data_IF_991922844908
#
_entry.id   IF_991922844908
#
_cell.length_a   1.000
_cell.length_b   1.000
_cell.length_c   1.000
_cell.angle_alpha   90.00
_cell.angle_beta   90.00
_cell.angle_gamma   90.00
#
_symmetry.space_group_name_H-M   'P 1'
#
loop_
_entity.id
_entity.type
_entity.pdbx_description
1 polymer ?
#
# COMPACT_ATOMS: atom_id res chain seq x y z
N UNK A 1 3.70 -20.98 -2.95
CA UNK A 1 2.74 -20.66 -2.55
C UNK A 1 1.49 -19.71 -3.16
N UNK A 2 0.78 -20.35 -3.65
CA UNK A 2 -0.06 -19.83 -4.81
C UNK A 2 -0.86 -18.29 -4.05
N UNK A 3 -0.97 -17.88 -2.63
CA UNK A 3 -1.07 -16.30 -2.17
C UNK A 3 -0.20 -15.63 -2.90
N UNK A 4 1.34 -15.96 -2.83
CA UNK A 4 2.61 -14.97 -2.94
C UNK A 4 2.14 -14.70 -4.41
N UNK A 5 2.29 -15.54 -5.21
CA UNK A 5 1.74 -15.83 -7.01
C UNK A 5 0.92 -14.46 -7.32
N UNK A 6 -0.57 -14.51 -6.56
CA UNK A 6 -1.42 -14.01 -6.94
C UNK A 6 -0.85 -12.19 -6.47
N UNK A 7 -0.59 -12.32 -5.20
CA UNK A 7 0.05 -10.72 -4.86
C UNK A 7 1.22 -10.06 -5.71
N UNK A 8 2.18 -11.23 -6.69
CA UNK A 8 3.01 -10.47 -7.12
C UNK A 8 2.44 -9.94 -8.68
N UNK A 9 1.44 -10.36 -8.89
CA UNK A 9 0.46 -10.42 -9.97
C UNK A 9 -0.28 -9.02 -10.25
N UNK A 10 -0.86 -8.88 -8.76
CA UNK A 10 -1.16 -7.62 -8.67
C UNK A 10 -0.23 -6.52 -8.74
N UNK A 11 0.77 -7.08 -7.39
CA UNK A 11 1.56 -5.54 -7.85
C UNK A 11 2.63 -5.05 -9.34
N UNK A 12 2.76 -6.61 -10.17
CA UNK A 12 2.97 -6.28 -11.30
C UNK A 12 2.52 -5.58 -11.98
N UNK A 13 1.03 -5.60 -11.95
CA UNK A 13 0.01 -4.85 -12.90
C UNK A 13 0.36 -3.40 -12.66
N UNK A 14 0.08 -3.17 -10.98
CA UNK A 14 0.65 -1.86 -10.33
C UNK A 14 2.20 -1.33 -11.16
N UNK A 15 2.94 -1.78 -11.11
CA UNK A 15 4.00 -1.55 -11.50
C UNK A 15 4.94 -1.18 -13.09
N UNK A 16 3.15 -1.60 -13.64
CA UNK A 16 3.46 -1.35 -15.35
C UNK A 16 2.40 -0.18 -15.49
N UNK A 17 1.65 0.03 -14.74
CA UNK A 17 0.11 0.96 -15.04
C UNK A 17 0.14 1.80 -14.35
N UNK A 18 1.24 2.14 -13.51
CA UNK A 18 1.33 3.14 -12.59
C UNK A 18 2.40 4.70 -13.13
N UNK A 19 1.74 5.88 -13.16
CA UNK A 19 2.75 7.04 -13.84
C UNK A 19 4.01 7.02 -12.94
N UNK A 20 4.18 6.60 -11.73
CA UNK A 20 5.03 6.85 -10.55
C UNK A 20 5.90 5.40 -10.38
N UNK A 21 7.24 5.46 -9.89
CA UNK A 21 7.84 4.10 -9.79
C UNK A 21 7.05 3.68 -8.29
N UNK A 22 7.44 2.72 -8.46
CA UNK A 22 5.81 1.65 -7.11
C UNK A 22 7.07 0.90 -6.47
N UNK A 23 6.72 0.81 -5.19
CA UNK A 23 7.74 -0.10 -4.26
C UNK A 23 6.69 -0.71 -3.11
N UNK A 24 6.71 -2.14 -3.21
CA UNK A 24 6.10 -2.87 -2.72
C UNK A 24 6.58 -3.21 -0.81
N UNK A 25 5.96 -3.48 -0.33
CA UNK A 25 5.92 -3.55 1.42
C UNK A 25 5.47 -4.54 2.00
N UNK A 26 5.89 -5.33 3.21
CA UNK A 26 5.04 -5.91 4.06
C UNK A 26 4.81 -5.32 5.23
N UNK A 27 3.64 -5.81 5.62
CA UNK A 27 3.49 -5.15 7.10
C UNK A 27 4.33 -5.72 8.35
N UNK A 28 4.48 -7.06 8.27
CA UNK A 28 4.75 -7.98 9.24
C UNK A 28 5.44 -9.18 8.61
N UNK A 29 6.85 -10.22 9.17
CA UNK A 29 7.35 -11.48 8.97
C UNK A 29 7.53 -11.34 7.62
N UNK A 30 7.59 -10.62 6.77
CA UNK A 30 8.08 -10.68 5.13
C UNK A 30 8.77 -9.50 5.44
N UNK A 31 9.90 -9.28 4.31
CA UNK A 31 10.68 -8.38 3.53
C UNK A 31 10.28 -8.01 2.00
N UNK A 32 10.61 -6.81 1.75
CA UNK A 32 10.78 -5.37 2.67
C UNK A 32 10.17 -4.89 3.33
N UNK A 33 10.50 -4.68 4.48
CA UNK A 33 9.62 -3.68 5.16
C UNK A 33 9.27 -3.03 4.74
N UNK A 34 7.81 -1.73 5.80
CA UNK A 34 7.36 -0.58 5.28
C UNK A 34 8.78 0.56 5.44
N UNK A 35 9.76 0.33 6.54
CA UNK A 35 10.92 1.01 6.38
C UNK A 35 12.02 1.46 5.47
N UNK A 36 11.85 -0.28 5.71
CA UNK A 36 13.07 -0.59 3.80
C UNK A 36 12.54 -0.23 2.63
N UNK A 37 11.33 -0.16 2.56
CA UNK A 37 10.66 -0.15 1.19
C UNK A 37 10.91 1.68 0.95
N UNK A 38 10.37 2.16 1.85
CA UNK A 38 10.38 3.95 2.10
C UNK A 38 12.11 4.42 1.82
N UNK A 39 12.75 3.86 2.70
CA UNK A 39 14.18 3.86 2.58
C UNK A 39 14.78 3.88 0.87
N UNK A 40 14.49 2.85 0.29
CA UNK A 40 14.74 2.13 -0.80
C UNK A 40 14.35 3.33 -2.05
N UNK A 41 12.92 4.35 -1.29
CA UNK A 41 12.50 5.44 -2.77
C UNK A 41 13.11 5.65 -2.57
N UNK A 42 13.31 7.03 -1.18
CA UNK A 42 14.39 8.30 -0.58
C UNK A 42 15.77 7.81 -1.32
N UNK A 43 16.51 6.62 -0.93
CA UNK A 43 18.17 6.15 -1.87
C UNK A 43 17.44 6.58 -3.35
N UNK A 44 16.46 6.49 -3.90
CA UNK A 44 16.34 6.62 -5.07
C UNK A 44 15.76 7.91 -5.41
N UNK A 45 16.09 9.09 -4.48
CA UNK A 45 15.62 10.45 -4.74
C UNK A 45 14.05 10.96 -4.84
N UNK A 46 13.31 9.86 -4.73
CA UNK A 46 12.03 10.02 -4.16
C UNK A 46 11.48 11.05 -3.19
N UNK A 47 10.61 12.31 -3.42
CA UNK A 47 10.49 13.34 -2.50
C UNK A 47 9.75 13.32 -1.75
N UNK A 48 8.38 12.43 -2.41
CA UNK A 48 7.44 12.90 -1.77
C UNK A 48 7.29 11.20 -2.63
N UNK A 49 6.60 10.74 -0.75
CA UNK A 49 6.30 8.99 -1.12
C UNK A 49 4.52 8.75 -0.83
N UNK A 50 3.96 8.06 -1.23
CA UNK A 50 2.36 7.53 -0.94
C UNK A 50 2.88 6.39 -0.30
N UNK A 51 2.16 6.05 0.80
CA UNK A 51 2.16 4.77 1.20
C UNK A 51 0.31 4.50 1.42
N UNK A 52 0.35 3.48 0.48
CA UNK A 52 -1.30 2.65 0.37
C UNK A 52 -1.58 1.40 0.92
N UNK A 53 -1.90 1.01 1.87
CA UNK A 53 -2.13 -0.46 2.00
C UNK A 53 -3.21 -1.03 1.18
N UNK A 54 -2.55 -2.23 0.76
CA UNK A 54 -3.90 -3.00 -0.07
C UNK A 54 -5.30 -3.49 0.55
N UNK A 55 -5.48 -3.34 1.98
CA UNK A 55 -6.04 -4.06 2.43
C UNK A 55 -7.66 -2.70 2.39
N UNK A 56 -8.50 -2.90 2.02
CA UNK A 56 -9.58 -2.01 2.01
C UNK A 56 -10.73 -1.64 2.64
N UNK A 57 -11.02 -2.58 3.57
CA UNK A 57 -11.90 -2.23 4.76
C UNK A 57 -11.39 -1.81 5.93
N UNK A 58 -11.95 -0.58 6.65
CA UNK A 58 -11.95 0.18 7.70
C UNK A 58 -12.32 -0.76 8.86
N UNK A 59 -11.62 -0.39 9.71
CA UNK A 59 -12.02 -1.38 11.51
C UNK A 59 -11.61 -2.35 11.65
N UNK A 60 -9.98 -2.94 10.95
CA UNK A 60 -8.95 -3.11 11.93
C UNK A 60 -7.89 -2.60 12.50
N UNK A 61 -7.30 -2.99 13.19
CA UNK A 61 -6.21 -2.49 14.39
C UNK A 61 -5.03 -1.95 12.98
N UNK A 62 -4.55 -2.95 12.35
CA UNK A 62 -3.74 -3.18 11.80
C UNK A 62 -3.13 -1.33 10.78
N UNK A 63 -4.42 -1.29 9.93
CA UNK A 63 -4.06 -0.09 9.23
C UNK A 63 -4.55 1.48 10.20
N UNK A 64 -4.87 1.06 11.10
CA UNK A 64 -5.61 2.24 11.59
C UNK A 64 -4.77 2.68 12.61
N UNK A 65 -3.62 1.82 13.30
CA UNK A 65 -3.22 1.45 14.33
C UNK A 65 -1.37 1.75 13.96
N UNK A 66 -1.25 0.19 13.71
CA UNK A 66 0.00 -0.21 13.88
C UNK A 66 0.95 -0.30 12.73
N UNK A 67 0.16 0.28 11.09
CA UNK A 67 1.21 0.92 9.90
C UNK A 67 1.19 1.90 10.34
N UNK A 68 0.16 2.66 10.61
CA UNK A 68 0.12 4.45 10.83
C UNK A 68 1.69 4.91 11.85
N UNK A 69 1.35 4.00 13.18
CA UNK A 69 2.80 4.36 14.13
C UNK A 69 3.66 3.61 13.18
N UNK A 70 3.96 2.78 12.39
CA UNK A 70 5.04 2.57 11.26
C UNK A 70 5.65 3.71 10.41
N UNK A 71 4.67 4.46 9.85
CA UNK A 71 4.59 5.48 9.01
C UNK A 71 5.40 6.60 9.73
N UNK A 72 5.14 7.01 10.72
CA UNK A 72 5.28 8.15 11.98
C UNK A 72 6.39 7.89 12.29
N UNK A 73 6.75 6.99 12.37
CA UNK A 73 8.47 6.53 13.02
C UNK A 73 9.22 6.83 11.63
N UNK A 74 9.14 5.94 10.36
CA UNK A 74 10.10 6.65 8.89
C UNK A 74 9.99 7.50 9.02
N UNK A 75 8.86 8.36 9.44
CA UNK A 75 8.96 10.15 8.92
C UNK A 75 9.94 10.74 9.52
N UNK A 76 10.24 10.36 10.74
CA UNK A 76 11.53 10.78 11.70
C UNK A 76 12.92 10.31 11.34
N UNK A 77 12.95 8.73 10.60
CA UNK A 77 14.18 8.43 9.57
C UNK A 77 14.79 9.19 8.23
N UNK A 78 13.68 9.31 7.69
CA UNK A 78 13.78 10.21 6.71
C UNK A 78 12.97 11.64 6.37
N UNK A 79 13.67 12.35 6.97
CA UNK A 79 12.61 14.27 7.42
C UNK A 79 13.16 14.80 5.88
N UNK A 80 13.58 14.31 5.01
CA UNK A 80 14.23 15.03 3.95
C UNK A 80 13.24 14.49 2.64
N UNK A 81 12.07 13.41 2.40
CA UNK A 81 11.16 12.86 1.96
C UNK A 81 9.77 13.58 2.82
N UNK A 82 8.62 13.95 1.79
CA UNK A 82 7.16 13.97 2.32
C UNK A 82 6.64 12.28 2.71
N UNK A 83 6.50 11.52 3.49
CA UNK A 83 5.69 10.30 3.58
C UNK A 83 4.02 10.54 3.57
N UNK A 84 3.53 10.32 3.20
CA UNK A 84 1.87 10.36 3.09
C UNK A 84 1.80 9.01 3.39
N UNK A 85 0.66 9.13 4.67
CA UNK A 85 0.25 7.71 4.70
C UNK A 85 -1.40 8.27 4.21
N UNK A 86 -1.72 6.94 3.22
CA UNK A 86 -2.84 7.26 2.09
C UNK A 86 -3.65 6.18 2.81
N UNK A 87 -3.89 6.54 3.57
CA UNK A 87 -5.20 5.42 4.26
C UNK A 87 -6.61 6.48 5.50
N UNK A 88 -7.86 6.07 5.17
CA UNK A 88 -8.67 4.82 4.26
C UNK A 88 -8.81 5.62 2.90
N UNK A 89 -9.30 3.91 2.23
CA UNK A 89 -9.96 4.31 1.33
C UNK A 89 -11.69 5.09 1.30
N UNK A 90 -11.72 5.96 0.16
CA UNK A 90 -13.54 6.39 0.37
C UNK A 90 -14.52 5.03 0.30
N UNK A 91 -15.50 4.54 1.28
CA UNK A 91 -16.28 3.61 1.25
C UNK A 91 -17.00 3.37 0.23
N UNK A 92 -17.57 4.75 -0.91
CA UNK A 92 -18.14 4.31 -1.73
C UNK A 92 -17.50 3.63 -3.13
N UNK A 93 -16.11 4.03 -3.12
CA UNK A 93 -15.14 3.16 -4.29
C UNK A 93 -15.24 2.11 -3.62
N UNK A 94 -15.08 1.17 -2.45
CA UNK A 94 -14.74 0.45 -1.59
C UNK A 94 -16.09 -0.71 -2.35
N UNK A 95 -16.94 -0.07 -1.89
CA UNK A 95 -18.38 -0.63 -2.36
C UNK A 95 -18.44 -0.80 -4.02
N UNK A 96 -17.91 0.10 -4.66
CA UNK A 96 -18.53 0.24 -5.97
C UNK A 96 -17.36 -0.98 -6.79
N UNK A 97 -16.49 -1.44 -5.80
CA UNK A 97 -15.52 -2.13 -6.61
C UNK A 97 -16.08 -3.78 -6.22
N UNK A 98 -16.76 -3.97 -5.40
CA UNK A 98 -17.51 -4.80 -4.89
C UNK A 98 -18.84 -5.54 -5.44
N UNK A 99 -19.87 -4.33 -5.60
CA UNK A 99 -20.69 -4.49 -6.53
C UNK A 99 -20.42 -4.58 -8.14
N UNK A 100 -19.73 -4.18 -9.13
CA UNK A 100 -18.97 -4.30 -9.96
C UNK A 100 -18.79 -5.93 -10.25
N UNK A 101 -18.27 -6.29 -8.99
CA UNK A 101 -17.90 -7.58 -8.99
C UNK A 101 -19.21 -9.03 -8.81
N UNK A 102 -19.87 -8.09 -8.06
CA UNK A 102 -21.75 -9.13 -8.46
C UNK A 102 -22.15 -8.99 -9.40
N UNK A 103 -22.27 -7.85 -10.01
CA UNK A 103 -22.75 -7.64 -11.22
C UNK A 103 -22.49 -8.01 -12.57
N UNK A 104 -20.81 -8.93 -12.69
CA UNK A 104 -19.89 -9.38 -13.53
C UNK A 104 -20.44 -10.96 -13.70
N UNK A 105 -21.34 -11.52 -12.36
CA UNK A 105 -21.88 -12.82 -12.26
C UNK A 105 -23.45 -13.00 -12.29
N UNK A 106 -23.88 -11.73 -11.53
CA UNK A 106 -25.52 -11.51 -11.88
C UNK A 106 -26.05 -11.30 -13.12
N UNK A 107 -25.93 -12.77 -14.24
CA UNK A 107 -26.55 -12.36 -15.24
C UNK A 107 -27.90 -12.95 -15.24
#
# INVERSE_FOLDING_TARGET
DEYWEGFFDVISHIMRNAGSPVYFAFYQYCSPSITEAIGRAVKNKCKRIILVPAMFIPGDRMCELEIKERVEFTKILYPEAEIIYAWPYPEEEVANFIINQIERFDK
#
